data_IF_222583842516
#
_entry.id   IF_222583842516
#
_cell.length_a   1.000
_cell.length_b   1.000
_cell.length_c   1.000
_cell.angle_alpha   90.00
_cell.angle_beta   90.00
_cell.angle_gamma   90.00
#
_symmetry.space_group_name_H-M   'P 1'
#
loop_
_entity.id
_entity.type
_entity.pdbx_description
1 polymer ?
#
# COMPACT_ATOMS: atom_id res chain seq x y z
N UNK A 1 21.14 31.58 -18.43
CA UNK A 1 19.26 32.27 -18.38
C UNK A 1 18.31 31.68 -18.99
N UNK A 2 17.34 31.21 -18.19
CA UNK A 2 16.27 29.98 -18.23
C UNK A 2 14.83 31.10 -18.98
N UNK A 3 14.29 30.92 -20.22
CA UNK A 3 13.29 31.96 -20.67
C UNK A 3 12.68 31.57 -19.55
N UNK A 4 11.38 32.69 -19.95
CA UNK A 4 9.92 32.39 -19.37
C UNK A 4 9.16 31.50 -20.11
N UNK A 5 8.92 30.64 -19.55
CA UNK A 5 8.19 28.96 -20.07
C UNK A 5 8.90 28.07 -19.83
N UNK A 6 10.13 28.40 -18.76
CA UNK A 6 10.77 26.98 -18.66
C UNK A 6 10.14 25.64 -18.09
N UNK A 7 9.82 24.64 -18.63
CA UNK A 7 9.13 23.41 -18.86
C UNK A 7 9.38 22.66 -17.91
N UNK A 8 8.30 21.82 -16.86
CA UNK A 8 8.07 20.87 -15.87
C UNK A 8 9.59 19.73 -16.14
N UNK A 9 10.53 19.49 -15.00
CA UNK A 9 11.78 19.21 -14.47
C UNK A 9 11.05 17.09 -14.91
N UNK A 10 11.37 16.56 -15.30
CA UNK A 10 11.46 14.90 -14.89
C UNK A 10 12.32 14.48 -13.60
N UNK A 11 10.97 14.28 -12.80
CA UNK A 11 11.87 14.22 -11.77
C UNK A 11 11.81 12.06 -11.38
N UNK A 12 13.12 11.61 -11.53
CA UNK A 12 13.01 10.25 -11.00
C UNK A 12 12.82 9.87 -9.54
N UNK A 13 11.73 9.37 -9.25
CA UNK A 13 11.64 8.50 -7.88
C UNK A 13 11.98 7.31 -7.86
N UNK A 14 13.29 7.48 -6.69
CA UNK A 14 13.56 5.95 -6.92
C UNK A 14 12.99 5.30 -5.84
N UNK A 15 12.10 4.36 -5.40
CA UNK A 15 10.89 4.18 -4.70
C UNK A 15 11.95 3.01 -3.51
N UNK A 16 12.50 2.05 -4.45
CA UNK A 16 13.43 1.35 -3.58
C UNK A 16 13.92 -0.24 -4.05
N UNK A 17 14.07 -1.06 -3.09
CA UNK A 17 14.29 -2.39 -3.65
C UNK A 17 13.01 -3.20 -2.99
N UNK A 18 12.28 -3.59 -3.98
CA UNK A 18 10.57 -3.57 -3.57
C UNK A 18 10.32 -5.47 -3.48
N UNK A 19 10.52 -6.22 -2.52
CA UNK A 19 9.86 -7.14 -2.38
C UNK A 19 8.60 -7.83 -2.91
N UNK A 20 8.46 -9.12 -3.28
CA UNK A 20 6.88 -9.54 -3.84
C UNK A 20 6.30 -9.69 -2.34
N UNK A 21 4.85 -9.10 -2.51
CA UNK A 21 4.06 -8.94 -0.88
C UNK A 21 4.17 -10.24 -0.69
N UNK A 22 3.60 -10.17 0.72
CA UNK A 22 3.17 -11.63 1.29
C UNK A 22 1.82 -11.20 1.90
N UNK A 23 0.99 -12.23 2.48
CA UNK A 23 -0.10 -12.43 3.29
C UNK A 23 0.02 -11.45 5.12
N UNK A 24 0.79 -11.98 4.67
CA UNK A 24 1.19 -11.82 6.78
C UNK A 24 2.71 -10.87 7.07
N UNK A 25 2.63 -9.96 5.97
CA UNK A 25 4.32 -9.24 6.00
C UNK A 25 3.84 -8.37 7.40
N UNK A 26 2.83 -7.97 7.57
CA UNK A 26 2.50 -6.98 8.85
C UNK A 26 2.32 -7.71 10.00
N UNK A 27 1.49 -8.43 10.42
CA UNK A 27 0.30 -9.56 11.12
C UNK A 27 -0.22 -10.56 10.35
N UNK A 28 0.64 -12.20 11.59
CA UNK A 28 0.20 -13.17 10.90
C UNK A 28 -1.17 -13.30 11.24
N UNK A 29 -1.26 -14.58 11.44
CA UNK A 29 -2.70 -15.02 11.93
C UNK A 29 -3.32 -14.89 13.15
N UNK A 30 -3.27 -13.75 13.79
CA UNK A 30 -4.37 -13.17 14.91
C UNK A 30 -5.72 -13.31 14.84
N UNK A 31 -5.84 -13.95 16.47
CA UNK A 31 -7.55 -14.23 16.38
C UNK A 31 -8.15 -13.12 16.77
N UNK A 32 -9.49 -13.30 16.28
CA UNK A 32 -10.19 -11.71 16.75
C UNK A 32 -11.09 -12.36 17.73
N UNK A 33 -11.58 -11.59 18.09
CA UNK A 33 -12.24 -11.84 19.99
C UNK A 33 -14.14 -11.89 19.43
N UNK A 34 -15.14 -12.44 20.07
CA UNK A 34 -16.11 -13.03 20.10
C UNK A 34 -16.91 -11.29 20.10
N UNK A 35 -16.93 -10.33 20.52
CA UNK A 35 -17.56 -9.48 21.23
C UNK A 35 -16.88 -8.01 21.01
N UNK A 36 -15.51 -7.85 21.60
CA UNK A 36 -14.95 -6.59 21.39
C UNK A 36 -14.39 -6.73 20.17
N UNK A 37 -13.74 -5.24 19.55
CA UNK A 37 -12.58 -5.23 18.27
C UNK A 37 -11.74 -5.67 19.05
N UNK A 38 -10.57 -6.37 18.88
CA UNK A 38 -9.23 -6.82 18.78
C UNK A 38 -8.47 -5.52 18.43
N UNK A 39 -8.19 -5.21 19.54
CA UNK A 39 -6.49 -3.98 19.05
C UNK A 39 -5.35 -4.34 18.96
N UNK A 40 -4.64 -4.45 18.04
CA UNK A 40 -2.80 -4.73 17.88
C UNK A 40 -2.17 -3.38 17.72
N UNK A 41 -0.75 -3.28 18.23
CA UNK A 41 -0.12 -2.26 18.60
C UNK A 41 1.39 -2.94 18.20
N UNK A 42 1.76 -3.53 18.10
CA UNK A 42 3.09 -4.80 17.96
C UNK A 42 2.91 -5.36 16.87
N UNK A 43 3.86 -5.18 15.88
CA UNK A 43 4.08 -6.08 14.40
C UNK A 43 5.10 -6.72 14.18
N UNK A 44 5.40 -7.94 13.49
CA UNK A 44 6.33 -8.78 13.17
C UNK A 44 7.64 -7.94 12.24
N UNK A 45 6.49 -7.22 11.54
CA UNK A 45 7.00 -6.32 10.51
C UNK A 45 6.31 -4.89 9.76
N UNK A 46 7.18 -4.40 8.90
CA UNK A 46 6.62 -2.93 8.70
C UNK A 46 7.04 -3.30 6.70
N UNK A 47 6.17 -3.06 6.20
CA UNK A 47 6.45 -2.13 4.37
C UNK A 47 7.73 -2.14 4.34
N UNK A 48 8.14 -2.64 3.45
CA UNK A 48 9.97 -2.15 3.33
C UNK A 48 9.92 -1.43 2.27
N UNK A 49 8.49 -0.44 1.51
CA UNK A 49 8.88 0.87 0.89
C UNK A 49 7.23 1.09 1.28
N UNK A 50 6.84 2.56 1.14
CA UNK A 50 5.57 2.74 1.34
C UNK A 50 4.38 2.18 -0.17
N UNK A 51 3.93 1.57 0.65
CA UNK A 51 2.77 0.57 -0.37
C UNK A 51 1.73 0.56 0.40
N UNK A 52 0.58 -0.38 -0.07
CA UNK A 52 -0.47 -0.51 -0.09
C UNK A 52 -0.46 -1.72 1.09
N UNK A 53 -1.59 -1.94 1.85
CA UNK A 53 -1.76 -2.84 2.30
C UNK A 53 -2.67 -4.35 2.15
N UNK A 54 -2.79 -4.89 2.52
CA UNK A 54 -3.52 -6.05 2.03
C UNK A 54 -4.63 -6.83 3.31
N UNK A 55 -5.33 -7.45 3.50
CA UNK A 55 -6.26 -8.19 4.39
C UNK A 55 -6.68 -9.37 4.16
N UNK A 56 -6.75 -10.73 4.62
CA UNK A 56 -7.17 -11.82 4.34
C UNK A 56 -7.07 -12.32 5.64
N UNK A 57 -8.59 -13.03 5.03
CA UNK A 57 -9.12 -13.96 6.15
C UNK A 57 -8.71 -15.24 6.24
N UNK A 58 -9.09 -16.42 7.05
CA UNK A 58 -8.21 -17.39 6.85
C UNK A 58 -9.35 -18.63 7.03
N UNK A 59 -10.43 -17.69 6.63
CA UNK A 59 -12.01 -18.76 6.25
C UNK A 59 -12.30 -17.92 5.30
N UNK A 60 -13.37 -18.45 4.62
CA UNK A 60 -14.92 -17.94 4.08
C UNK A 60 -15.69 -17.20 4.50
N UNK A 61 -15.87 -17.39 5.98
CA UNK A 61 -16.90 -16.76 7.09
C UNK A 61 -16.24 -15.80 7.70
N UNK A 62 -14.70 -15.42 7.48
CA UNK A 62 -14.23 -14.29 7.79
C UNK A 62 -14.93 -13.01 7.47
N UNK A 63 -15.72 -11.81 7.99
CA UNK A 63 -16.05 -10.72 7.21
C UNK A 63 -15.60 -9.59 8.69
N UNK A 64 -16.20 -8.44 8.03
CA UNK A 64 -16.29 -6.95 9.00
C UNK A 64 -15.08 -6.19 8.44
N UNK A 65 -14.92 -5.01 8.86
CA UNK A 65 -14.18 -4.10 8.63
C UNK A 65 -12.67 -4.01 9.28
N UNK A 66 -11.69 -4.08 8.55
CA UNK A 66 -9.93 -3.79 9.30
C UNK A 66 -9.77 -2.60 9.18
N UNK A 67 -9.68 -1.98 10.59
CA UNK A 67 -8.80 -0.80 10.37
C UNK A 67 -7.73 -0.62 10.53
N UNK A 68 -6.93 0.01 9.71
CA UNK A 68 -5.67 -0.09 9.83
C UNK A 68 -4.93 1.50 10.20
N UNK A 69 -3.83 2.27 11.00
CA UNK A 69 -3.10 3.27 11.33
C UNK A 69 -1.91 2.94 10.99
N UNK A 70 -1.31 4.11 10.50
CA UNK A 70 0.08 4.26 10.08
C UNK A 70 0.63 5.70 10.08
N UNK A 71 1.77 5.53 9.48
CA UNK A 71 2.10 7.18 8.06
C UNK A 71 2.50 6.59 6.95
N UNK A 72 1.88 7.85 6.28
CA UNK A 72 2.28 8.13 5.05
C UNK A 72 3.85 7.90 4.90
N UNK A 73 4.43 8.41 3.54
CA UNK A 73 5.94 8.81 3.31
C UNK A 73 6.82 9.48 3.85
N UNK A 74 5.63 10.78 4.19
CA UNK A 74 6.51 11.84 4.94
C UNK A 74 6.37 12.00 6.52
N UNK A 75 5.72 10.50 6.83
CA UNK A 75 5.19 10.13 8.16
C UNK A 75 4.50 10.54 9.28
N UNK A 76 3.53 11.85 8.17
CA UNK A 76 2.17 12.02 8.91
C UNK A 76 1.41 10.55 9.03
N UNK A 77 0.35 10.98 10.32
CA UNK A 77 -0.73 10.04 10.76
C UNK A 77 -1.79 9.65 9.13
N UNK A 78 -1.54 8.91 8.99
CA UNK A 78 -3.13 8.22 8.05
C UNK A 78 -4.00 7.20 8.67
N UNK A 79 -5.17 7.11 8.44
CA UNK A 79 -5.75 5.59 8.37
C UNK A 79 -6.84 5.08 7.03
N UNK A 80 -6.69 3.60 6.97
CA UNK A 80 -7.49 2.89 5.93
C UNK A 80 -8.79 1.96 6.45
N UNK A 81 -10.06 2.02 5.96
CA UNK A 81 -10.40 0.80 6.81
C UNK A 81 -10.28 0.03 5.36
N UNK A 82 -10.17 -1.60 5.44
CA UNK A 82 -10.31 -2.36 4.35
C UNK A 82 -11.39 -3.96 5.24
N UNK A 83 -12.30 -3.91 4.01
CA UNK A 83 -13.34 -4.45 4.67
C UNK A 83 -12.84 -6.31 3.68
N UNK A 84 -13.44 -6.95 4.73
CA UNK A 84 -12.83 -8.62 4.46
C UNK A 84 -13.54 -9.13 4.19
N UNK A 85 -13.02 -10.10 2.78
CA UNK A 85 -13.82 -10.77 1.88
C UNK A 85 -13.66 -12.31 1.62
N UNK A 86 -13.70 -12.76 2.99
CA UNK A 86 -13.51 -14.31 3.89
C UNK A 86 -12.14 -14.73 3.46
N UNK A 87 -11.88 -15.69 2.51
CA UNK A 87 -10.11 -16.12 2.33
C UNK A 87 -9.77 -15.42 1.48
N UNK A 88 -10.19 -14.48 1.16
CA UNK A 88 -10.10 -14.04 -0.51
C UNK A 88 -8.83 -12.46 0.65
N UNK A 89 -7.84 -12.09 -0.67
CA UNK A 89 -7.08 -11.30 -0.72
C UNK A 89 -7.71 -9.52 -1.06
N UNK A 90 -7.79 -9.00 0.27
CA UNK A 90 -8.52 -7.49 -0.55
C UNK A 90 -7.29 -6.30 -0.48
N UNK A 91 -7.29 -5.73 -1.51
CA UNK A 91 -5.75 -4.67 -1.57
C UNK A 91 -6.53 -3.51 -0.71
N UNK A 92 -5.76 -2.85 0.12
CA UNK A 92 -6.12 -0.99 0.48
C UNK A 92 -5.41 -0.47 -0.93
N UNK A 93 -6.06 0.98 -0.52
CA UNK A 93 -5.93 1.95 -1.72
C UNK A 93 -4.67 2.83 -1.00
N UNK A 94 -4.44 3.17 -0.06
CA UNK A 94 -3.63 4.00 0.73
C UNK A 94 -1.88 3.30 0.97
N UNK A 95 -1.21 4.10 0.20
CA UNK A 95 0.26 3.84 0.68
C UNK A 95 0.95 3.71 2.18
N UNK A 96 0.86 2.96 3.11
CA UNK A 96 1.70 3.05 4.34
C UNK A 96 3.41 2.86 4.01
N UNK A 97 3.67 3.64 5.33
CA UNK A 97 5.29 3.51 5.42
C UNK A 97 5.32 2.48 6.49
N UNK A 98 4.81 3.31 7.71
CA UNK A 98 4.30 2.55 8.39
C UNK A 98 3.05 1.96 9.31
N UNK A 99 2.79 1.18 10.08
CA UNK A 99 1.91 0.58 10.87
C UNK A 99 1.88 1.11 12.22
N UNK A 100 0.80 1.86 12.91
CA UNK A 100 1.11 2.02 14.13
C UNK A 100 -0.16 0.87 14.86
N UNK A 101 -0.90 0.95 14.13
CA UNK A 101 -2.28 0.33 14.65
C UNK A 101 -3.35 -0.85 14.16
N UNK A 102 -3.54 -2.00 14.25
CA UNK A 102 -4.38 -2.45 13.33
C UNK A 102 -5.52 -3.18 14.53
N UNK A 103 -6.45 -2.57 14.12
CA UNK A 103 -8.31 -2.79 14.96
C UNK A 103 -9.05 -4.10 13.92
N UNK A 104 -9.21 -5.16 14.33
CA UNK A 104 -10.03 -6.26 13.98
C UNK A 104 -11.30 -6.12 14.47
N UNK A 105 -12.20 -6.60 13.30
CA UNK A 105 -13.46 -6.49 14.26
C UNK A 105 -13.44 -7.74 14.76
N UNK A 106 -15.25 -7.59 15.64
CA UNK A 106 -15.12 -9.10 16.37
C UNK A 106 -15.87 -10.12 15.16
N UNK A 107 -15.43 -11.25 15.38
CA UNK A 107 -15.66 -12.62 14.74
C UNK A 107 -17.51 -13.06 15.52
N UNK A 108 -18.27 -13.33 13.88
CA UNK A 108 -19.96 -13.47 14.33
C UNK A 108 -19.79 -15.08 14.76
N UNK A 109 -18.96 -16.16 14.49
CA UNK A 109 -19.36 -17.56 14.77
C UNK A 109 -19.16 -18.95 15.11
N UNK A 110 -17.47 -18.50 14.79
CA UNK A 110 -16.76 -20.03 15.42
C UNK A 110 -15.79 -19.70 16.09
N UNK A 111 -15.30 -18.41 16.69
CA UNK A 111 -13.64 -18.37 17.26
C UNK A 111 -12.40 -18.71 16.53
N UNK A 112 -12.72 -19.13 15.39
CA UNK A 112 -11.73 -19.66 15.08
C UNK A 112 -11.03 -18.87 13.78
N UNK A 113 -11.60 -18.31 13.31
CA UNK A 113 -11.36 -16.57 12.79
C UNK A 113 -10.29 -16.65 12.72
N UNK A 114 -9.23 -16.13 11.65
CA UNK A 114 -7.52 -15.42 12.09
C UNK A 114 -7.80 -14.42 10.76
N UNK A 115 -7.21 -12.87 11.31
CA UNK A 115 -7.05 -12.12 10.28
C UNK A 115 -5.59 -12.17 9.76
N UNK A 116 -5.02 -12.10 8.63
CA UNK A 116 -4.01 -11.59 8.37
C UNK A 116 -3.48 -10.29 7.45
N UNK A 117 -1.95 -9.20 8.00
CA UNK A 117 -2.13 -8.10 7.15
C UNK A 117 -1.16 -8.03 6.45
N UNK A 118 -1.10 -7.99 5.27
CA UNK A 118 -0.06 -8.23 4.39
C UNK A 118 0.19 -6.78 3.73
N UNK A 119 1.36 -7.19 2.64
CA UNK A 119 1.60 -5.69 1.90
C UNK A 119 1.38 -6.47 0.34
N UNK A 120 0.77 -5.14 -0.22
CA UNK A 120 0.08 -5.16 -1.64
C UNK A 120 1.21 -4.80 -2.60
N UNK A 121 0.48 -4.71 -3.92
CA UNK A 121 1.60 -4.52 -5.15
C UNK A 121 1.67 -2.88 -5.23
N UNK A 122 1.16 -1.83 -5.22
CA UNK A 122 0.51 -0.67 -5.00
C UNK A 122 1.86 0.47 -4.45
N UNK A 123 2.71 0.72 -5.03
CA UNK A 123 3.44 1.55 -4.96
C UNK A 123 3.19 3.06 -4.22
N UNK A 124 3.49 3.48 -3.07
CA UNK A 124 3.16 4.92 -3.00
C UNK A 124 4.11 5.81 -3.95
N UNK A 125 3.56 6.83 -4.25
CA UNK A 125 4.71 8.19 -5.21
C UNK A 125 4.86 9.11 -4.06
N UNK A 126 5.89 9.54 -3.87
CA UNK A 126 6.71 10.17 -2.86
C UNK A 126 6.15 12.20 -3.58
N UNK A 127 4.74 12.08 -3.79
CA UNK A 127 4.39 13.14 -4.79
C UNK A 127 2.66 13.37 -4.78
N UNK A 128 2.10 13.81 -4.06
CA UNK A 128 0.55 14.84 -5.28
C UNK A 128 0.30 14.97 -6.34
N UNK A 129 -0.57 14.21 -6.70
CA UNK A 129 -0.58 14.53 -8.38
C UNK A 129 -2.03 14.95 -9.25
N UNK A 130 -2.42 15.79 -9.86
CA UNK A 130 -3.45 16.29 -10.27
C UNK A 130 -4.34 15.30 -10.98
N UNK A 131 -3.03 14.95 -11.84
CA UNK A 131 -2.74 13.61 -13.41
C UNK A 131 -2.36 12.61 -13.71
N UNK A 132 -2.42 11.79 -14.33
CA UNK A 132 -1.42 10.79 -14.55
C UNK A 132 -0.08 11.12 -15.10
N UNK A 133 1.33 11.60 -14.54
CA UNK A 133 1.93 12.26 -15.01
C UNK A 133 3.16 11.37 -15.34
N UNK A 134 3.08 9.88 -15.01
CA UNK A 134 4.34 8.71 -14.63
C UNK A 134 4.66 8.67 -15.96
N UNK A 135 5.73 8.73 -16.59
CA UNK A 135 6.44 8.31 -17.86
C UNK A 135 6.75 7.24 -18.37
N UNK A 136 7.33 6.73 -16.98
CA UNK A 136 7.97 5.37 -17.37
C UNK A 136 7.80 4.68 -16.01
N UNK A 137 8.14 3.50 -15.54
CA UNK A 137 8.41 2.80 -14.09
C UNK A 137 9.82 1.48 -15.01
N UNK A 138 10.47 1.33 -14.00
CA UNK A 138 11.50 0.45 -14.32
C UNK A 138 11.77 -0.59 -13.00
N UNK A 139 11.72 -1.75 -13.39
CA UNK A 139 12.33 -2.80 -12.34
C UNK A 139 13.64 -3.32 -12.53
N UNK A 140 14.30 -3.33 -11.98
CA UNK A 140 15.88 -3.78 -12.30
C UNK A 140 16.54 -2.91 -13.50
N UNK A 141 16.51 -1.76 -13.70
CA UNK A 141 16.62 -0.64 -14.78
C UNK A 141 15.75 -1.56 -16.09
N UNK A 142 15.77 -2.48 -15.84
CA UNK A 142 13.91 -2.74 -16.78
C UNK A 142 12.76 -2.13 -17.39
N UNK A 143 12.73 -1.07 -18.38
CA UNK A 143 11.39 -0.46 -18.17
C UNK A 143 10.15 -1.65 -18.45
N UNK A 144 9.19 -1.03 -17.71
CA UNK A 144 8.06 -1.73 -18.07
C UNK A 144 7.77 -1.36 -19.43
N UNK A 145 7.38 -2.91 -20.51
CA UNK A 145 6.82 -2.91 -21.48
C UNK A 145 5.54 -1.92 -21.48
N UNK A 146 4.54 -2.52 -20.61
CA UNK A 146 3.53 -1.53 -20.67
C UNK A 146 3.68 -0.07 -19.59
N UNK A 147 2.28 0.80 -19.75
CA UNK A 147 2.44 1.62 -18.81
C UNK A 147 1.92 1.19 -17.42
N UNK A 148 2.57 1.59 -16.57
CA UNK A 148 1.80 1.07 -15.01
C UNK A 148 0.60 2.22 -14.51
N UNK A 149 -0.26 0.63 -13.79
CA UNK A 149 -1.30 1.33 -13.26
C UNK A 149 -1.03 2.53 -12.04
N UNK A 150 -1.56 3.45 -12.43
CA UNK A 150 -1.54 5.04 -11.69
C UNK A 150 -3.04 5.18 -11.10
N UNK A 151 -3.02 5.54 -9.40
CA UNK A 151 -3.55 6.19 -8.94
C UNK A 151 -3.05 7.38 -8.59
N UNK A 152 -3.66 8.44 -8.47
CA UNK A 152 -3.59 9.84 -8.15
C UNK A 152 -4.87 10.68 -7.28
N UNK A 153 -4.13 11.41 -6.57
CA UNK A 153 -4.81 12.64 -5.54
C UNK A 153 -4.07 13.61 -5.08
N UNK A 154 -4.71 15.23 -5.62
CA UNK A 154 -4.11 16.58 -4.95
C UNK A 154 -3.92 16.40 -3.90
N UNK A 155 -4.86 16.11 -2.68
CA UNK A 155 -4.44 16.31 -1.58
C UNK A 155 -4.17 14.88 -0.63
N UNK A 156 -4.30 14.06 -0.74
CA UNK A 156 -3.67 12.96 -0.48
C UNK A 156 -2.56 12.12 -0.91
N UNK A 157 -1.70 12.14 -0.22
CA UNK A 157 -0.45 11.54 -1.07
C UNK A 157 -0.45 10.16 -0.49
N UNK A 158 -0.58 9.26 0.23
CA UNK A 158 -0.59 8.56 0.50
C UNK A 158 -1.47 7.47 -0.72
N UNK A 159 -2.81 8.01 -0.85
CA UNK A 159 -3.66 7.53 -2.71
C UNK A 159 -2.81 8.06 -4.05
N UNK A 160 -1.64 8.37 -3.67
CA UNK A 160 -1.12 8.38 -5.20
C UNK A 160 -0.17 7.33 -4.83
N UNK A 161 -0.35 6.31 -6.21
CA UNK A 161 0.55 5.13 -6.04
C UNK A 161 0.62 4.29 -7.53
N UNK A 162 1.49 3.81 -7.66
CA UNK A 162 1.53 2.72 -9.02
C UNK A 162 1.73 1.29 -8.88
N UNK A 163 1.31 0.77 -9.81
CA UNK A 163 1.63 -0.89 -10.11
C UNK A 163 1.89 -1.23 -11.08
N UNK A 164 3.39 -1.56 -10.96
CA UNK A 164 3.77 -2.39 -12.34
C UNK A 164 3.16 -3.10 -12.98
N UNK A 165 3.02 -3.71 -14.24
CA UNK A 165 2.67 -4.28 -14.99
C UNK A 165 3.25 -6.32 -14.83
N UNK A 166 4.73 -6.10 -14.17
CA UNK A 166 5.52 -7.00 -13.98
C UNK A 166 5.87 -7.48 -12.35
N UNK A 167 5.78 -8.61 -11.86
CA UNK A 167 5.41 -9.00 -10.73
C UNK A 167 7.22 -8.22 -10.04
N UNK A 168 6.63 -7.62 -8.09
CA UNK A 168 7.53 -7.15 -7.56
C UNK A 168 8.50 -8.73 -7.38
N UNK A 169 9.53 -8.33 -6.95
CA UNK A 169 11.06 -9.60 -6.77
C UNK A 169 11.98 -9.13 -5.81
N UNK A 170 11.80 -8.15 -5.22
CA UNK A 170 12.75 -7.71 -4.45
C UNK A 170 13.85 -6.78 -5.40
N UNK A 171 13.73 -6.35 -6.17
CA UNK A 171 14.69 -5.70 -7.37
C UNK A 171 14.17 -3.93 -6.69
N UNK A 172 15.06 -3.38 -7.14
CA UNK A 172 14.86 -1.75 -7.43
C UNK A 172 13.65 -1.47 -8.28
N UNK A 173 13.01 -0.58 -7.57
CA UNK A 173 11.76 0.21 -9.04
C UNK A 173 12.37 1.39 -8.92
N UNK A 174 11.71 1.95 -10.05
CA UNK A 174 12.31 3.62 -10.58
C UNK A 174 11.00 4.37 -11.42
N UNK A 175 10.76 4.85 -10.55
CA UNK A 175 9.30 5.55 -11.48
C UNK A 175 9.77 7.20 -12.31
N UNK A 176 10.10 7.73 -13.35
CA UNK A 176 9.93 8.83 -14.00
C UNK A 176 8.74 9.27 -14.06
N UNK A 177 8.31 10.45 -14.07
CA UNK A 177 7.19 11.55 -13.68
C UNK A 177 7.76 12.87 -13.97
N UNK A 178 6.51 14.05 -14.03
CA UNK A 178 6.29 15.24 -14.12
C UNK A 178 5.78 15.40 -12.76
N UNK A 179 6.04 16.87 -12.52
CA UNK A 179 5.39 17.15 -10.86
C UNK A 179 4.29 18.16 -11.50
N UNK A 180 2.57 17.78 -10.97
CA UNK A 180 2.01 18.67 -11.37
C UNK A 180 2.51 20.33 -10.08
N UNK A 181 2.27 21.46 -11.03
CA UNK A 181 3.09 22.55 -10.33
C UNK A 181 1.88 22.83 -9.09
#
# INVERSE_FOLDING_TARGET
MKMPGSQPRVRTCQIGEVALGADNAILGDAAMDDADPTVIDAFAGQPDVPRNLTVKGNDANVSGDVEIEGTNAFGEPISETIALAGAAVVAGSKAFRTVTQVTLPPYDTANTERVRVGTGAKLGLPVALSRDTVIAAYRDNAREANHPTVAVDEDAVESNTVTLGSALNGSAVIVDLYETN
#
